data_IF_811277894488
#
_entry.id   IF_811277894488
#
_cell.length_a   1.000
_cell.length_b   1.000
_cell.length_c   1.000
_cell.angle_alpha   90.00
_cell.angle_beta   90.00
_cell.angle_gamma   90.00
#
_symmetry.space_group_name_H-M   'P 1'
#
loop_
_entity.id
_entity.type
_entity.pdbx_description
1 polymer ?
#
# COMPACT_ATOMS: atom_id res chain seq x y z
N UNK A 1 6.91 -5.53 -16.32
CA UNK A 1 6.91 -4.18 -15.74
C UNK A 1 6.33 -4.29 -14.42
N UNK A 2 6.78 -3.71 -13.62
CA UNK A 2 6.77 -3.49 -12.01
C UNK A 2 6.17 -2.20 -11.41
N UNK A 3 4.93 -2.41 -11.82
CA UNK A 3 4.11 -1.02 -11.67
C UNK A 3 3.63 -1.17 -10.30
N UNK A 4 3.45 0.35 -9.55
CA UNK A 4 3.43 0.01 -8.09
C UNK A 4 1.93 0.93 -7.80
N UNK A 5 1.06 0.86 -7.18
CA UNK A 5 -0.24 2.08 -7.01
C UNK A 5 0.77 2.65 -5.18
N UNK A 6 0.68 3.24 -5.16
CA UNK A 6 1.25 4.15 -3.81
C UNK A 6 0.56 4.84 -3.37
N UNK A 7 -0.31 4.62 -2.24
CA UNK A 7 -1.71 5.38 -1.75
C UNK A 7 -1.01 6.21 -0.52
N UNK A 8 -1.05 7.47 -0.50
CA UNK A 8 -0.14 8.79 0.24
C UNK A 8 -1.56 8.81 1.16
N UNK A 9 -1.57 8.62 2.47
CA UNK A 9 -2.54 8.89 3.30
C UNK A 9 -2.15 10.42 4.30
N UNK A 10 -3.28 11.13 4.29
CA UNK A 10 -2.47 12.80 5.18
C UNK A 10 -3.74 12.51 6.40
N UNK A 11 -2.93 12.20 7.26
CA UNK A 11 -3.88 11.88 8.72
C UNK A 11 -4.45 13.38 9.18
N UNK A 12 -4.19 14.60 8.77
CA UNK A 12 -4.69 15.52 9.64
C UNK A 12 -5.75 15.81 8.20
N UNK A 13 -5.91 16.11 7.39
CA UNK A 13 -6.82 16.22 6.08
C UNK A 13 -7.68 14.75 5.85
N UNK A 14 -7.18 13.66 6.21
CA UNK A 14 -7.92 12.34 6.36
C UNK A 14 -8.31 12.05 4.65
N UNK A 15 -7.37 13.01 3.83
CA UNK A 15 -7.45 12.80 2.62
C UNK A 15 -6.29 11.80 1.83
N UNK A 16 -6.81 10.55 1.04
CA UNK A 16 -5.50 9.46 0.23
C UNK A 16 -6.12 10.04 -0.85
N UNK A 17 -4.46 10.21 -1.39
CA UNK A 17 -4.17 10.04 -2.64
C UNK A 17 -3.69 9.33 -3.36
N UNK A 18 -4.17 8.51 -4.52
CA UNK A 18 -2.69 7.51 -5.51
C UNK A 18 -2.22 8.05 -6.76
N UNK A 19 -1.13 7.59 -6.79
CA UNK A 19 -0.33 7.91 -7.92
C UNK A 19 0.26 6.45 -8.25
N UNK A 20 0.70 6.21 -9.45
CA UNK A 20 1.02 5.41 -10.37
C UNK A 20 2.14 5.64 -10.68
N UNK A 21 3.41 4.97 -10.33
CA UNK A 21 4.61 4.75 -10.29
C UNK A 21 5.20 3.96 -11.37
N UNK A 22 6.15 4.61 -11.89
CA UNK A 22 7.04 4.24 -13.04
C UNK A 22 8.21 2.93 -12.41
N UNK A 23 8.56 2.35 -13.32
CA UNK A 23 10.16 1.44 -12.94
C UNK A 23 11.19 2.34 -12.07
N UNK A 24 11.99 3.67 -12.68
CA UNK A 24 12.80 3.67 -11.91
C UNK A 24 12.21 4.20 -10.21
N UNK A 25 11.00 4.78 -10.31
CA UNK A 25 10.65 4.87 -9.07
C UNK A 25 10.39 3.84 -7.82
N UNK A 26 9.78 3.47 -8.55
CA UNK A 26 9.82 1.71 -7.86
C UNK A 26 10.43 1.20 -7.30
N UNK A 27 11.84 1.25 -8.10
CA UNK A 27 12.70 0.59 -7.52
C UNK A 27 13.68 1.47 -6.12
N UNK A 28 13.05 2.19 -5.56
CA UNK A 28 13.34 2.82 -4.30
C UNK A 28 12.40 2.37 -2.95
N UNK A 29 11.32 1.42 -3.64
CA UNK A 29 10.23 1.11 -2.52
C UNK A 29 11.12 -0.83 -2.25
N UNK A 30 11.46 -1.40 -3.40
CA UNK A 30 12.14 -2.43 -3.61
C UNK A 30 13.04 -2.50 -2.24
N UNK A 31 13.10 -3.53 -1.18
CA UNK A 31 14.08 -4.04 0.15
C UNK A 31 13.56 -2.97 0.95
N UNK A 32 12.61 -1.96 0.98
CA UNK A 32 12.08 -1.33 2.39
C UNK A 32 11.37 -2.38 3.21
N UNK A 33 11.12 -1.77 4.64
CA UNK A 33 10.59 -2.50 5.27
C UNK A 33 9.34 -1.74 5.81
N UNK A 34 7.87 -2.52 5.89
CA UNK A 34 6.53 -1.87 6.78
C UNK A 34 7.29 -1.12 8.15
N UNK A 35 7.28 0.25 8.33
CA UNK A 35 7.54 1.25 9.36
C UNK A 35 9.06 1.80 8.81
N UNK A 36 9.41 1.39 7.56
CA UNK A 36 10.52 2.63 7.19
C UNK A 36 9.62 3.90 6.54
N UNK A 37 10.68 5.13 6.97
CA UNK A 37 10.47 6.68 6.49
C UNK A 37 11.37 6.31 4.73
N UNK A 38 10.53 6.67 4.04
CA UNK A 38 11.12 7.81 2.63
C UNK A 38 11.03 8.75 2.23
N UNK A 39 11.56 9.07 1.57
CA UNK A 39 11.46 10.60 0.69
C UNK A 39 10.40 10.80 -0.15
N UNK A 40 9.51 11.49 -0.41
CA UNK A 40 8.67 12.22 -0.89
C UNK A 40 9.05 12.34 -2.41
N UNK A 41 10.15 12.88 -2.36
CA UNK A 41 11.00 13.06 -3.70
C UNK A 41 11.27 12.26 -4.42
N UNK A 42 10.87 10.62 -4.55
CA UNK A 42 10.57 9.62 -5.45
C UNK A 42 9.54 9.96 -6.27
N UNK A 43 7.96 10.15 -5.55
CA UNK A 43 6.98 10.42 -5.91
C UNK A 43 6.51 11.99 -6.43
N UNK A 44 7.51 12.77 -6.76
CA UNK A 44 7.24 13.98 -6.88
C UNK A 44 6.53 14.88 -5.89
N UNK A 45 6.55 14.33 -4.19
CA UNK A 45 6.34 15.26 -3.50
C UNK A 45 7.61 15.70 -2.83
N UNK A 46 8.01 16.86 -3.59
CA UNK A 46 9.64 17.17 -2.57
C UNK A 46 9.10 17.93 -1.45
N UNK A 47 9.66 17.43 -0.15
CA UNK A 47 10.40 17.86 1.42
C UNK A 47 9.32 16.85 2.23
N UNK A 48 8.19 16.41 1.45
CA UNK A 48 7.68 15.32 2.31
C UNK A 48 8.55 13.98 3.00
N UNK A 49 7.96 13.66 4.19
CA UNK A 49 8.34 12.39 4.63
C UNK A 49 7.30 11.41 4.62
N UNK A 50 7.82 10.18 3.86
CA UNK A 50 6.49 9.14 3.93
C UNK A 50 6.77 7.84 4.84
N UNK A 51 6.19 7.37 5.81
CA UNK A 51 6.23 6.22 6.44
C UNK A 51 5.47 5.03 5.51
N UNK A 52 6.06 3.86 5.66
CA UNK A 52 5.41 2.55 5.11
C UNK A 52 4.65 2.34 6.38
N UNK A 53 3.49 2.25 6.16
CA UNK A 53 2.22 1.42 6.70
C UNK A 53 2.01 -0.09 6.27
N UNK A 54 2.28 -0.18 5.16
CA UNK A 54 1.95 -1.75 4.66
C UNK A 54 1.17 -1.75 2.98
N UNK A 55 0.80 -2.86 2.83
CA UNK A 55 0.50 -2.77 1.27
C UNK A 55 -0.11 -3.91 1.08
N UNK A 56 -0.47 -4.42 -0.18
CA UNK A 56 -0.91 -5.71 -1.07
C UNK A 56 -0.53 -6.34 -2.17
N UNK A 57 -0.29 -7.81 -2.11
CA UNK A 57 0.20 -8.52 -3.00
C UNK A 57 -0.75 -8.69 -4.51
N UNK A 58 -0.15 -9.21 -5.28
CA UNK A 58 -0.77 -8.98 -6.69
C UNK A 58 -1.84 -10.17 -6.73
N UNK A 59 -2.19 -11.20 -5.33
CA UNK A 59 -3.33 -11.99 -5.15
C UNK A 59 -4.00 -11.57 -3.87
N UNK A 60 -3.87 -10.22 -3.46
CA UNK A 60 -4.53 -9.51 -2.58
C UNK A 60 -4.38 -9.66 -0.98
N UNK A 61 -3.14 -10.52 -1.03
CA UNK A 61 -2.50 -11.10 0.23
C UNK A 61 -2.02 -9.51 1.01
N UNK A 62 -2.52 -9.46 2.45
CA UNK A 62 -1.81 -8.19 2.95
C UNK A 62 -0.86 -8.67 3.78
N UNK A 63 0.21 -7.47 3.38
CA UNK A 63 1.50 -7.57 4.07
C UNK A 63 1.63 -7.54 5.66
N UNK A 64 2.49 -8.12 6.70
CA UNK A 64 2.45 -7.82 8.14
C UNK A 64 3.78 -7.63 8.50
N UNK A 65 3.33 -6.93 9.19
CA UNK A 65 4.64 -6.34 10.28
C UNK A 65 5.50 -7.07 10.65
N UNK A 66 4.94 -8.13 11.16
CA UNK A 66 5.37 -9.28 12.46
C UNK A 66 6.21 -10.15 11.88
N UNK A 67 6.17 -10.46 9.99
CA UNK A 67 6.87 -11.29 9.41
C UNK A 67 7.81 -10.94 8.93
N UNK A 68 9.20 -11.11 8.99
CA UNK A 68 10.46 -11.10 7.88
C UNK A 68 10.21 -11.65 6.85
N UNK A 69 10.58 -10.60 5.62
CA UNK A 69 11.18 -10.78 4.97
C UNK A 69 9.87 -10.65 3.83
N UNK A 70 10.22 -11.20 2.13
CA UNK A 70 9.06 -11.09 1.31
C UNK A 70 8.12 -11.86 0.49
N UNK A 71 8.57 -13.29 1.66
CA UNK A 71 7.88 -14.25 1.04
C UNK A 71 6.90 -14.62 1.63
N UNK A 72 5.77 -15.33 1.13
CA UNK A 72 4.47 -15.69 1.11
C UNK A 72 4.26 -16.35 2.32
N UNK A 73 3.88 -16.41 3.64
CA UNK A 73 3.84 -17.71 4.66
C UNK A 73 2.59 -17.84 5.10
N UNK A 74 1.87 -18.66 5.06
CA UNK A 74 0.68 -19.40 5.64
C UNK A 74 0.66 -19.52 7.57
N UNK A 75 0.00 -18.71 8.04
CA UNK A 75 0.12 -18.65 9.79
C UNK A 75 -1.12 -18.70 10.33
N UNK A 76 -0.86 -19.06 11.43
CA UNK A 76 -2.72 -19.15 12.02
C UNK A 76 -2.71 -17.61 12.54
N UNK A 77 -3.99 -17.17 12.26
CA UNK A 77 -4.64 -15.91 12.82
C UNK A 77 -5.64 -15.63 13.64
N UNK A 78 -5.63 -15.15 14.68
CA UNK A 78 -6.33 -14.67 15.58
C UNK A 78 -7.07 -13.42 15.80
N UNK A 79 -6.96 -12.82 14.57
CA UNK A 79 -6.96 -11.50 14.04
C UNK A 79 -6.30 -10.36 13.05
N UNK A 80 -6.67 -9.68 12.80
CA UNK A 80 -6.18 -8.33 11.59
C UNK A 80 -4.99 -8.30 12.18
N UNK A 81 -4.01 -7.96 11.14
CA UNK A 81 -4.30 -8.04 9.58
C UNK A 81 -4.59 -9.22 8.59
N UNK A 82 -5.88 -9.40 7.92
CA UNK A 82 -5.62 -10.36 7.09
C UNK A 82 -7.06 -11.75 7.72
N UNK A 83 -7.48 -11.03 8.72
CA UNK A 83 -8.19 -12.15 9.53
C UNK A 83 -9.38 -11.84 10.31
N UNK A 84 -10.74 -11.31 10.15
CA UNK A 84 -11.80 -10.69 11.44
C UNK A 84 -12.56 -12.30 11.62
N UNK A 85 -12.27 -12.39 12.84
CA UNK A 85 -13.08 -13.57 13.23
C UNK A 85 -13.78 -13.26 14.00
N UNK A 86 -15.28 -13.52 13.52
CA UNK A 86 -16.36 -13.55 13.73
C UNK A 86 -17.15 -13.69 15.00
N UNK A 87 -15.96 -15.08 15.87
CA UNK A 87 -16.57 -15.38 16.95
C UNK A 87 -15.26 -15.49 17.70
N UNK A 88 -15.56 -15.28 19.15
CA UNK A 88 -14.17 -15.10 20.18
C UNK A 88 -13.41 -16.14 20.29
N UNK A 89 -12.08 -16.17 20.24
CA UNK A 89 -11.34 -17.17 19.92
C UNK A 89 -11.34 -18.58 18.37
N UNK A 90 -11.72 -17.49 18.01
CA UNK A 90 -12.02 -18.42 16.17
C UNK A 90 -10.48 -18.56 15.42
N UNK A 91 -9.30 -19.10 15.38
CA UNK A 91 -8.01 -18.53 14.66
C UNK A 91 -8.66 -19.76 13.44
N UNK A 92 -8.12 -19.03 12.31
CA UNK A 92 -7.73 -19.59 11.14
C UNK A 92 -6.34 -19.27 10.13
N UNK A 93 -5.88 -20.38 9.73
CA UNK A 93 -4.51 -20.38 8.85
C UNK A 93 -4.84 -19.59 7.61
N UNK A 94 -4.00 -18.93 7.07
CA UNK A 94 -4.60 -17.50 6.18
C UNK A 94 -3.54 -17.44 5.61
N UNK A 95 -2.95 -17.23 4.02
CA UNK A 95 -1.68 -16.86 3.79
C UNK A 95 -1.61 -15.09 4.02
N UNK A 96 -0.51 -14.80 4.28
CA UNK A 96 0.06 -13.49 4.18
C UNK A 96 1.87 -12.93 3.92
N UNK A 97 1.65 -11.59 3.32
CA UNK A 97 3.51 -11.52 2.82
C UNK A 97 3.95 -11.22 4.44
N UNK A 98 5.05 -11.43 3.98
CA UNK A 98 6.29 -10.80 5.20
C UNK A 98 6.09 -8.78 5.09
N UNK A 99 7.31 -8.72 6.23
CA UNK A 99 6.88 -6.97 6.32
C UNK A 99 8.21 -6.45 4.74
N UNK A 100 8.85 -6.94 4.20
CA UNK A 100 9.66 -6.65 3.23
C UNK A 100 8.75 -6.25 1.93
N UNK A 101 9.70 -5.11 0.84
CA UNK A 101 8.59 -4.94 -0.31
C UNK A 101 9.26 -5.77 -1.69
N UNK A 102 8.55 -6.40 -2.13
CA UNK A 102 9.17 -7.31 -3.14
C UNK A 102 8.20 -7.08 -4.77
N UNK A 103 9.14 -7.23 -5.77
CA UNK A 103 7.99 -6.95 -6.84
C UNK A 103 6.80 -7.48 -7.20
N UNK A 104 6.59 -8.24 -6.48
CA UNK A 104 5.21 -8.63 -6.32
C UNK A 104 4.32 -8.20 -5.96
N UNK A 105 4.32 -7.32 -4.96
CA UNK A 105 3.12 -6.30 -4.12
C UNK A 105 2.90 -5.33 -5.70
N UNK A 106 1.61 -4.72 -5.67
CA UNK A 106 1.00 -4.37 -6.19
C UNK A 106 0.48 -2.69 -5.58
N UNK A 107 0.14 -3.13 -4.57
CA UNK A 107 -0.23 -1.87 -3.74
C UNK A 107 0.39 -1.49 -2.89
N UNK A 108 0.83 -0.28 -2.14
CA UNK A 108 2.05 0.01 -1.17
C UNK A 108 1.04 1.24 -0.36
N UNK A 109 0.61 1.40 1.05
CA UNK A 109 -0.23 2.28 1.61
C UNK A 109 1.18 2.90 2.20
N UNK A 110 0.83 3.98 1.85
CA UNK A 110 1.98 5.42 2.66
C UNK A 110 1.38 6.21 4.23
N UNK A 111 2.09 6.92 4.57
CA UNK A 111 1.57 8.07 5.69
C UNK A 111 2.34 9.04 5.77
N UNK A 112 1.79 10.06 5.66
CA UNK A 112 2.45 11.23 5.45
C UNK A 112 3.14 11.34 7.15
N UNK A 113 3.93 11.77 7.37
CA UNK A 113 5.07 12.36 8.87
C UNK A 113 5.40 13.54 8.98
N UNK A 114 6.10 13.68 7.53
CA UNK A 114 6.42 15.08 7.55
C UNK A 114 5.99 15.97 6.47
N UNK A 115 5.58 17.22 6.69
CA UNK A 115 4.67 18.08 5.67
C UNK A 115 5.74 18.69 5.02
N UNK A 116 5.91 18.52 3.07
CA UNK A 116 6.36 19.79 2.67
C UNK A 116 5.99 20.88 2.55
N UNK A 117 6.80 22.31 1.88
CA UNK A 117 6.39 23.44 1.79
C UNK A 117 4.97 23.78 0.73
N UNK A 118 4.43 22.69 -0.30
CA UNK A 118 3.42 22.92 -1.41
C UNK A 118 2.90 22.54 -0.94
N UNK A 119 1.32 22.28 -1.13
CA UNK A 119 0.19 21.11 -1.09
C UNK A 119 0.06 20.03 -1.60
N UNK A 120 -0.43 19.14 -1.62
CA UNK A 120 -0.49 17.82 -1.91
C UNK A 120 -1.46 17.91 -3.65
N UNK A 121 -2.27 18.75 -2.83
CA UNK A 121 -3.58 18.54 -3.97
C UNK A 121 -2.43 19.38 -5.49
N UNK A 122 -2.01 20.35 -5.74
CA UNK A 122 -1.22 21.40 -6.57
C UNK A 122 -0.07 20.12 -6.62
N UNK A 123 0.81 19.21 -6.18
CA UNK A 123 1.23 18.55 -6.58
C UNK A 123 1.32 17.53 -7.23
N UNK A 124 -0.04 16.79 -6.87
CA UNK A 124 -0.22 15.64 -7.94
C UNK A 124 -1.24 16.05 -8.98
N UNK A 125 -1.49 17.29 -9.13
CA UNK A 125 -2.24 18.44 -10.13
C UNK A 125 -4.05 17.71 -10.08
N UNK A 126 -4.26 17.14 -9.00
CA UNK A 126 -5.76 17.09 -8.68
C UNK A 126 -6.46 18.10 -8.38
N UNK A 127 -7.10 18.36 -9.68
CA UNK A 127 -8.39 19.39 -8.85
C UNK A 127 -9.69 17.68 -8.90
N UNK A 128 -9.88 18.24 -7.89
CA UNK A 128 -11.09 17.25 -7.35
C UNK A 128 -11.87 16.59 -9.05
N UNK A 129 -11.69 15.39 -9.14
CA UNK A 129 -12.26 14.96 -10.15
C UNK A 129 -11.49 13.14 -10.45
N UNK A 130 -12.97 12.70 -10.29
CA UNK A 130 -13.04 10.80 -10.59
C UNK A 130 -11.94 10.60 -11.75
N UNK A 131 -11.46 9.19 -11.53
CA UNK A 131 -11.98 8.05 -11.72
C UNK A 131 -10.97 6.94 -10.97
N UNK A 132 -11.16 5.80 -11.05
CA UNK A 132 -11.64 4.67 -11.52
C UNK A 132 -11.67 3.09 -10.97
N UNK A 133 -12.46 2.69 -10.09
CA UNK A 133 -12.65 1.19 -9.90
C UNK A 133 -13.14 0.21 -11.42
N UNK A 134 -11.94 0.04 -11.63
CA UNK A 134 -11.94 -1.61 -12.88
C UNK A 134 -12.61 -2.41 -11.83
N UNK A 135 -14.10 -2.71 -11.86
CA UNK A 135 -14.93 -3.39 -11.83
C UNK A 135 -14.62 -4.28 -13.37
N UNK A 136 -13.80 -5.02 -13.94
CA UNK A 136 -14.37 -5.46 -14.99
C UNK A 136 -14.90 -6.82 -15.14
N UNK A 137 -16.25 -7.29 -15.02
CA UNK A 137 -17.06 -7.82 -16.02
C UNK A 137 -16.37 -9.31 -15.86
N UNK A 138 -17.09 -10.22 -15.41
CA UNK A 138 -18.11 -11.30 -15.51
C UNK A 138 -19.38 -12.15 -15.21
N UNK A 139 -19.88 -12.24 -15.75
CA UNK A 139 -21.08 -13.35 -15.69
C UNK A 139 -22.86 -12.10 -15.26
N UNK A 140 -24.08 -12.41 -16.26
CA UNK A 140 -24.11 -13.05 -17.25
C UNK A 140 -25.09 -12.63 -18.25
N UNK A 141 -24.40 -13.14 -19.48
CA UNK A 141 -25.03 -13.01 -20.48
C UNK A 141 -25.98 -14.96 -20.61
N UNK A 142 -27.20 -14.95 -20.17
CA UNK A 142 -27.92 -16.07 -20.68
C UNK A 142 -29.30 -16.08 -20.02
#
# INVERSE_FOLDING_TARGET
MVEFKVVISDPKTGRAYQVELSEPQANVFIGKKIGDTVEGDAIGLPGYVLEITGGSDKDGFPMRRDLPGAVRRRILLSGPPGYHPKKKGARKRKTVVGNTISPSIVQINTKIVQRGRKKIETLLGIEAGEEEGKEEEVAAES
#
